data_IF_487137386669
#
_entry.id   IF_487137386669
#
_cell.length_a   1.000
_cell.length_b   1.000
_cell.length_c   1.000
_cell.angle_alpha   90.00
_cell.angle_beta   90.00
_cell.angle_gamma   90.00
#
_symmetry.space_group_name_H-M   'P 1'
#
loop_
_entity.id
_entity.type
_entity.pdbx_description
1 polymer ?
#
# COMPACT_ATOMS: atom_id res chain seq x y z
N UNK A 1 37.15 -13.79 4.17
CA UNK A 1 36.36 -13.70 2.43
C UNK A 1 35.45 -14.86 3.15
N UNK A 2 33.82 -14.83 3.55
CA UNK A 2 32.79 -15.70 3.86
C UNK A 2 32.68 -16.47 2.33
N UNK A 3 33.24 -17.67 2.16
CA UNK A 3 32.57 -18.48 1.11
C UNK A 3 31.38 -18.47 0.52
N UNK A 4 30.47 -17.68 0.05
CA UNK A 4 29.03 -17.60 0.03
C UNK A 4 28.45 -18.21 -1.14
N UNK A 5 27.91 -18.89 -1.68
CA UNK A 5 27.65 -19.88 -2.89
C UNK A 5 26.60 -19.88 -3.07
N UNK A 6 25.57 -20.72 -4.28
CA UNK A 6 24.41 -21.28 -4.29
C UNK A 6 23.41 -21.49 -3.40
N UNK A 7 24.16 -22.61 -2.44
CA UNK A 7 23.05 -23.04 -1.30
C UNK A 7 22.87 -22.04 0.23
N UNK A 8 23.83 -20.97 -0.51
CA UNK A 8 23.75 -19.92 0.71
C UNK A 8 22.21 -19.30 0.72
N UNK A 9 21.89 -18.96 1.91
CA UNK A 9 20.40 -18.12 2.09
C UNK A 9 20.96 -16.84 2.72
N UNK A 10 19.60 -15.68 2.27
CA UNK A 10 19.57 -14.49 2.87
C UNK A 10 18.60 -14.39 4.00
N UNK A 11 18.52 -13.78 4.87
CA UNK A 11 17.38 -14.12 6.04
C UNK A 11 17.71 -11.99 6.14
N UNK A 12 16.24 -11.10 5.85
CA UNK A 12 16.05 -10.12 5.66
C UNK A 12 15.03 -9.75 6.76
N UNK A 13 15.87 -8.73 8.04
CA UNK A 13 15.15 -8.82 8.99
C UNK A 13 15.17 -7.20 9.20
N UNK A 14 13.89 -7.09 9.34
CA UNK A 14 13.37 -5.28 8.94
C UNK A 14 12.60 -4.91 9.10
N UNK A 15 11.93 -3.49 8.27
CA UNK A 15 11.10 -2.99 7.56
C UNK A 15 10.56 -3.52 6.03
N UNK A 16 10.30 -2.92 5.28
CA UNK A 16 9.74 -2.85 3.88
C UNK A 16 11.30 -2.72 3.44
N UNK A 17 12.04 -1.17 3.33
CA UNK A 17 13.21 -1.09 2.94
C UNK A 17 14.19 -2.22 3.03
N UNK A 18 14.44 -3.10 3.90
CA UNK A 18 15.51 -3.80 4.10
C UNK A 18 14.96 -5.22 3.58
N UNK A 19 13.84 -5.40 3.24
CA UNK A 19 13.15 -6.64 2.95
C UNK A 19 13.13 -6.58 0.94
N UNK A 20 12.69 -5.09 0.79
CA UNK A 20 12.97 -5.09 -0.80
C UNK A 20 14.67 -4.89 -1.34
N UNK A 21 15.77 -4.40 -0.21
CA UNK A 21 16.77 -4.47 -0.99
C UNK A 21 17.61 -5.48 -0.62
N UNK A 22 17.07 -6.88 0.17
CA UNK A 22 17.87 -7.89 0.31
C UNK A 22 17.36 -8.78 -0.61
N UNK A 23 15.88 -9.09 -0.85
CA UNK A 23 15.10 -9.52 -2.14
C UNK A 23 15.86 -9.48 -3.03
N UNK A 24 16.62 -8.08 -3.35
CA UNK A 24 16.95 -7.97 -4.48
C UNK A 24 18.31 -8.42 -4.89
N UNK A 25 19.34 -8.04 -3.50
CA UNK A 25 20.16 -8.27 -3.64
C UNK A 25 20.43 -10.31 -3.90
N UNK A 26 19.58 -10.71 -3.03
CA UNK A 26 19.05 -12.41 -3.09
C UNK A 26 18.74 -12.83 -4.60
N UNK A 27 17.67 -11.91 -5.29
CA UNK A 27 17.82 -11.59 -6.67
C UNK A 27 18.74 -12.47 -7.51
N UNK A 28 19.65 -11.30 -7.17
CA UNK A 28 20.88 -10.56 -8.17
C UNK A 28 22.21 -11.55 -7.92
N UNK A 29 22.40 -12.06 -6.68
CA UNK A 29 23.31 -12.85 -6.65
C UNK A 29 23.47 -14.54 -6.77
N UNK A 30 24.46 -14.24 -7.48
CA UNK A 30 24.86 -16.12 -8.76
C UNK A 30 23.05 -16.50 -9.14
N UNK A 31 22.83 -15.20 -9.98
CA UNK A 31 21.76 -15.42 -10.45
C UNK A 31 20.00 -15.98 -9.79
N UNK A 32 20.47 -15.90 -8.79
CA UNK A 32 19.01 -15.88 -7.40
C UNK A 32 19.77 -17.14 -6.53
N UNK A 33 19.91 -16.39 -5.44
CA UNK A 33 19.47 -17.72 -3.81
C UNK A 33 18.65 -17.27 -3.28
N UNK A 34 18.40 -18.69 -2.44
CA UNK A 34 17.35 -18.35 -1.29
C UNK A 34 17.15 -17.62 -0.37
N UNK A 35 15.99 -16.38 -0.28
CA UNK A 35 16.28 -15.41 0.92
C UNK A 35 14.87 -15.81 2.00
N UNK A 36 14.99 -15.26 2.85
CA UNK A 36 13.68 -15.68 3.76
C UNK A 36 13.71 -14.14 4.49
N UNK A 37 12.38 -13.86 4.60
CA UNK A 37 11.75 -12.13 5.35
C UNK A 37 11.27 -12.70 7.11
N UNK A 38 12.11 -11.48 7.52
CA UNK A 38 11.37 -11.96 9.04
C UNK A 38 11.28 -9.99 9.10
N UNK A 39 9.55 -9.89 8.70
CA UNK A 39 9.55 -8.19 8.83
C UNK A 39 9.10 -7.45 10.18
N UNK A 40 10.08 -6.77 10.74
CA UNK A 40 9.58 -5.80 11.76
C UNK A 40 8.87 -4.68 12.03
N UNK A 41 7.92 -4.43 11.18
CA UNK A 41 7.33 -3.29 10.71
C UNK A 41 5.33 -3.79 10.31
N UNK A 42 4.91 -3.21 11.02
CA UNK A 42 3.48 -3.75 10.86
C UNK A 42 3.25 -3.89 9.09
N UNK A 43 3.58 -2.53 8.77
CA UNK A 43 3.43 -2.25 6.95
C UNK A 43 4.37 -3.40 6.22
N UNK A 44 5.29 -3.99 6.67
CA UNK A 44 6.03 -5.03 5.67
C UNK A 44 5.38 -6.19 6.16
N UNK A 45 4.77 -6.56 7.21
CA UNK A 45 3.69 -7.90 7.81
C UNK A 45 2.51 -7.84 7.01
N UNK A 46 1.72 -7.32 6.92
CA UNK A 46 1.07 -6.94 5.83
C UNK A 46 0.92 -6.54 4.37
N UNK A 47 2.03 -6.32 4.05
CA UNK A 47 2.29 -5.88 2.30
C UNK A 47 3.28 -6.23 2.27
N UNK A 48 4.41 -5.57 2.04
CA UNK A 48 5.93 -5.43 1.54
C UNK A 48 6.45 -6.77 1.53
N UNK A 49 6.31 -7.76 2.62
CA UNK A 49 6.76 -8.81 2.67
C UNK A 49 6.14 -10.58 1.76
N UNK A 50 5.04 -9.66 0.93
CA UNK A 50 4.22 -10.72 0.56
C UNK A 50 3.69 -10.49 -1.17
N UNK A 51 4.21 -11.06 -1.58
CA UNK A 51 4.17 -10.95 -3.01
C UNK A 51 5.53 -10.57 -3.89
N UNK A 52 7.04 -11.03 -3.71
CA UNK A 52 7.90 -10.94 -3.77
C UNK A 52 8.86 -9.85 -4.74
N UNK A 53 7.98 -8.57 -5.05
CA UNK A 53 7.92 -7.29 -5.68
C UNK A 53 9.66 -6.89 -4.17
N UNK A 54 10.63 -7.05 -5.31
CA UNK A 54 12.08 -6.72 -4.59
C UNK A 54 12.63 -5.25 -5.41
N UNK A 55 13.52 -4.39 -4.87
CA UNK A 55 13.72 -3.68 -5.44
C UNK A 55 14.40 -2.83 -4.84
N UNK A 56 15.03 -1.48 -5.45
CA UNK A 56 15.55 -0.39 -4.87
C UNK A 56 15.33 1.07 -4.89
N UNK A 57 15.25 1.81 -4.16
CA UNK A 57 14.77 2.95 -4.58
C UNK A 57 16.29 4.29 -5.26
N UNK A 58 15.81 4.39 -6.42
CA UNK A 58 17.21 5.79 -7.18
C UNK A 58 16.92 7.18 -7.06
N UNK A 59 17.63 8.33 -7.08
CA UNK A 59 17.32 9.38 -6.84
C UNK A 59 16.49 9.48 -7.75
N UNK A 60 16.45 9.49 -9.28
CA UNK A 60 15.64 9.93 -10.12
C UNK A 60 13.58 8.85 -9.41
N UNK A 61 13.79 8.08 -8.87
CA UNK A 61 12.21 7.66 -8.47
C UNK A 61 12.36 6.03 -7.49
N UNK A 62 11.20 5.80 -6.82
CA UNK A 62 11.19 4.87 -6.01
C UNK A 62 10.92 3.05 -7.49
N UNK A 63 11.31 2.35 -6.90
CA UNK A 63 11.06 1.20 -7.30
C UNK A 63 11.30 0.91 -8.85
N UNK A 64 12.25 1.50 -8.91
CA UNK A 64 12.43 1.61 -11.00
C UNK A 64 13.55 0.37 -11.52
N UNK A 65 14.22 -0.41 -10.22
CA UNK A 65 15.30 -1.38 -10.56
C UNK A 65 14.42 -2.14 -9.34
N UNK A 66 14.57 -3.69 -9.96
CA UNK A 66 13.87 -4.72 -8.87
C UNK A 66 13.75 -5.96 -9.49
N UNK A 67 13.44 -7.02 -8.83
CA UNK A 67 13.21 -7.74 -9.56
C UNK A 67 11.49 -9.02 -9.32
N UNK A 68 11.04 -9.80 -9.62
CA UNK A 68 10.19 -10.70 -8.67
C UNK A 68 10.91 -11.61 -8.45
N UNK A 69 11.07 -11.95 -7.02
CA UNK A 69 11.89 -13.09 -6.18
C UNK A 69 11.20 -13.06 -5.14
N UNK A 70 10.00 -14.08 -5.05
CA UNK A 70 9.69 -14.69 -4.03
C UNK A 70 10.35 -15.24 -2.74
N UNK A 71 10.38 -15.19 -1.56
CA UNK A 71 11.02 -15.24 -0.40
C UNK A 71 10.47 -17.10 -0.21
N UNK A 72 11.19 -17.55 0.14
CA UNK A 72 11.06 -19.00 0.41
C UNK A 72 9.53 -18.95 1.26
N UNK A 73 10.13 -18.53 2.90
CA UNK A 73 9.23 -18.25 4.18
C UNK A 73 9.38 -16.54 4.62
N UNK A 74 8.00 -16.31 5.23
CA UNK A 74 7.85 -15.09 5.70
C UNK A 74 7.78 -15.37 6.72
N UNK A 75 8.41 -15.03 8.12
CA UNK A 75 8.43 -15.23 9.56
C UNK A 75 8.02 -13.86 10.11
N UNK A 76 6.18 -14.49 10.63
CA UNK A 76 6.10 -13.14 11.04
C UNK A 76 5.95 -13.30 12.81
N UNK A 77 6.67 -12.47 13.65
CA UNK A 77 6.40 -12.23 15.62
C UNK A 77 6.22 -11.03 15.75
N UNK A 78 4.86 -11.21 16.27
CA UNK A 78 4.22 -9.70 16.52
C UNK A 78 5.21 -8.75 17.56
N UNK A 79 5.45 -9.73 18.24
CA UNK A 79 6.53 -9.74 19.82
C UNK A 79 7.14 -7.74 19.40
N UNK A 80 7.89 -8.08 17.87
CA UNK A 80 8.49 -7.55 17.45
C UNK A 80 7.63 -5.73 17.47
N UNK A 81 6.88 -6.11 17.06
CA UNK A 81 6.00 -4.36 17.13
C UNK A 81 5.58 -3.87 18.64
N UNK A 82 5.98 -4.51 19.68
CA UNK A 82 5.75 -3.70 21.11
C UNK A 82 7.07 -2.59 21.29
N UNK A 83 8.07 -3.00 20.47
CA UNK A 83 8.97 -1.68 19.78
C UNK A 83 8.99 -0.46 18.85
N UNK A 84 8.36 -0.80 18.05
CA UNK A 84 7.62 -0.06 17.21
C UNK A 84 7.09 1.15 17.40
N UNK A 85 7.67 2.54 16.74
CA UNK A 85 6.85 3.67 16.89
C UNK A 85 5.44 3.50 16.49
N UNK A 86 4.59 4.16 17.51
CA UNK A 86 3.13 4.27 17.22
C UNK A 86 2.40 4.99 15.96
N UNK A 87 3.43 5.99 15.04
CA UNK A 87 3.43 6.36 13.95
C UNK A 87 3.66 5.50 12.79
N UNK A 88 4.48 4.05 13.16
CA UNK A 88 5.30 3.80 12.33
C UNK A 88 4.08 2.18 12.14
N UNK A 89 3.15 2.15 13.22
CA UNK A 89 2.28 1.27 13.64
C UNK A 89 0.83 1.52 12.86
N UNK A 90 0.51 3.02 12.96
CA UNK A 90 -0.31 3.63 12.85
C UNK A 90 -0.64 3.66 10.71
N UNK A 91 1.20 4.13 10.20
CA UNK A 91 1.16 3.79 8.84
C UNK A 91 0.74 2.58 8.59
N UNK A 92 1.12 1.14 9.23
CA UNK A 92 0.88 -0.36 8.80
C UNK A 92 -0.74 -0.08 8.87
N UNK A 93 -1.94 0.20 9.77
CA UNK A 93 -2.57 0.65 9.99
C UNK A 93 -3.60 0.74 8.50
N UNK A 94 -3.00 1.98 7.70
CA UNK A 94 -3.43 2.33 6.27
C UNK A 94 -3.42 1.06 5.56
N UNK A 95 -2.44 0.07 5.78
CA UNK A 95 -3.12 -0.78 4.45
C UNK A 95 -3.61 -2.00 4.99
N UNK A 96 -3.96 -2.39 6.25
CA UNK A 96 -5.07 -2.68 7.03
C UNK A 96 -6.24 -2.53 6.42
N UNK A 97 -6.36 -1.13 6.61
CA UNK A 97 -7.85 -0.86 6.32
C UNK A 97 -8.14 -0.47 5.04
N UNK A 98 -7.12 -0.75 3.88
CA UNK A 98 -6.79 -0.36 2.56
C UNK A 98 -7.68 -1.87 2.27
N UNK A 99 -6.96 -2.82 2.87
CA UNK A 99 -7.37 -4.59 2.23
C UNK A 99 -9.44 -5.04 2.92
N UNK A 100 -9.64 -3.83 3.86
CA UNK A 100 -11.15 -3.74 4.10
C UNK A 100 -12.21 -3.46 2.92
N UNK A 101 -11.72 -2.07 2.70
CA UNK A 101 -11.99 -1.40 1.71
C UNK A 101 -11.58 -1.89 -0.14
N UNK A 102 -10.53 -2.42 -0.34
CA UNK A 102 -10.38 -3.07 -1.67
C UNK A 102 -11.28 -4.30 -2.07
N UNK A 103 -11.43 -5.34 -1.03
CA UNK A 103 -12.12 -6.45 -1.42
C UNK A 103 -12.45 -7.33 0.05
N UNK A 104 -12.77 -7.36 0.78
CA UNK A 104 -12.50 -7.47 2.12
C UNK A 104 -13.34 -7.09 2.91
N UNK A 105 -14.86 -6.48 2.82
CA UNK A 105 -15.79 -5.98 3.81
C UNK A 105 -16.25 -6.36 4.92
N UNK A 106 -15.94 -8.01 4.90
CA UNK A 106 -16.10 -8.23 6.39
C UNK A 106 -14.76 -7.57 7.19
N UNK A 107 -13.31 -7.59 7.05
CA UNK A 107 -12.64 -6.85 7.35
C UNK A 107 -12.85 -5.45 7.88
N UNK A 108 -13.06 -5.02 6.95
CA UNK A 108 -13.62 -3.38 7.09
C UNK A 108 -14.87 -3.08 8.47
N UNK A 109 -16.12 -4.39 8.08
CA UNK A 109 -16.96 -4.02 9.14
C UNK A 109 -16.51 -4.71 10.16
N UNK A 110 -15.51 -5.46 10.82
CA UNK A 110 -14.71 -5.69 11.74
C UNK A 110 -13.87 -4.45 12.65
N UNK A 111 -13.25 -3.45 11.85
CA UNK A 111 -12.58 -3.04 12.38
C UNK A 111 -13.36 -1.65 12.68
N UNK A 112 -14.54 -1.16 12.22
CA UNK A 112 -15.64 -0.67 12.50
C UNK A 112 -16.01 -0.88 13.88
N UNK A 113 -16.09 -1.69 14.41
CA UNK A 113 -17.15 -2.49 15.48
C UNK A 113 -16.15 -2.72 16.25
N UNK A 114 -14.71 -2.56 16.41
CA UNK A 114 -13.71 -2.90 17.53
C UNK A 114 -14.29 -2.10 18.61
N UNK A 115 -14.36 -2.48 19.60
CA UNK A 115 -14.51 -1.83 21.16
C UNK A 115 -13.22 -0.57 21.32
N UNK A 116 -12.37 -0.54 20.97
CA UNK A 116 -10.93 0.01 20.96
C UNK A 116 -10.49 -0.45 19.99
N UNK A 117 -9.44 0.89 19.18
CA UNK A 117 -8.14 0.37 17.76
C UNK A 117 -7.37 -0.68 18.63
N UNK A 118 -6.64 -1.19 17.23
CA UNK A 118 -5.66 -2.18 17.66
C UNK A 118 -4.70 -1.25 17.95
N UNK A 119 -3.98 -2.18 18.81
CA UNK A 119 -2.39 -2.20 18.94
C UNK A 119 -1.79 -3.12 18.96
N UNK A 120 -0.29 -2.61 19.27
CA UNK A 120 0.48 -3.99 19.01
C UNK A 120 0.44 -5.26 20.68
N UNK A 121 -0.32 -4.78 21.46
CA UNK A 121 -0.81 -5.37 22.37
C UNK A 121 -1.76 -6.48 22.10
N UNK A 122 -2.58 -6.19 21.24
CA UNK A 122 -4.39 -6.27 20.75
C UNK A 122 -4.11 -8.18 20.11
N UNK A 123 -4.93 -8.70 21.04
CA UNK A 123 -4.98 -10.23 21.05
C UNK A 123 -5.68 -10.52 19.47
N UNK A 124 -6.39 -9.65 19.07
CA UNK A 124 -6.76 -9.88 17.77
C UNK A 124 -6.10 -9.10 16.41
N UNK A 125 -4.70 -8.92 16.84
CA UNK A 125 -3.85 -8.06 15.12
C UNK A 125 -3.22 -9.11 14.92
N UNK A 126 -3.06 -10.57 15.42
CA UNK A 126 -2.33 -11.41 14.63
C UNK A 126 -3.71 -12.24 13.60
N UNK A 127 -4.80 -12.08 13.85
CA UNK A 127 -5.83 -12.35 12.87
C UNK A 127 -5.97 -11.43 11.64
N UNK A 128 -5.70 -9.91 12.02
CA UNK A 128 -5.70 -9.06 10.87
C UNK A 128 -4.59 -8.88 10.18
N UNK A 129 -3.80 -9.53 10.64
CA UNK A 129 -2.57 -9.67 10.03
C UNK A 129 -2.90 -10.71 9.04
N UNK A 130 -3.19 -12.06 9.38
CA UNK A 130 -3.34 -13.58 8.68
C UNK A 130 -3.97 -13.07 7.58
N UNK A 131 -5.27 -12.40 7.83
CA UNK A 131 -6.68 -12.02 7.02
C UNK A 131 -5.87 -11.22 5.70
N UNK A 132 -5.34 -9.94 5.72
CA UNK A 132 -4.20 -9.23 5.12
C UNK A 132 -3.34 -9.78 4.39
N UNK A 133 -2.18 -11.00 4.72
CA UNK A 133 -1.45 -11.86 4.25
C UNK A 133 -2.20 -12.90 3.05
N UNK A 134 -3.36 -13.30 3.82
CA UNK A 134 -4.15 -14.34 2.67
C UNK A 134 -5.06 -13.22 2.10
N UNK A 135 -5.24 -12.44 1.89
CA UNK A 135 -6.22 -11.33 1.08
C UNK A 135 -4.95 -10.97 -0.51
N UNK A 136 -3.91 -10.48 0.35
CA UNK A 136 -2.76 -10.52 -0.78
C UNK A 136 -2.17 -11.41 -1.19
N UNK A 137 -1.55 -12.75 -0.65
CA UNK A 137 -1.20 -14.01 -0.98
C UNK A 137 -2.16 -14.12 -2.59
N UNK A 138 -3.37 -14.69 -2.23
CA UNK A 138 -4.83 -14.54 -3.14
C UNK A 138 -4.49 -13.65 -4.80
N UNK A 139 -4.55 -12.87 -4.30
CA UNK A 139 -4.37 -11.59 -5.37
C UNK A 139 -3.11 -11.61 -6.25
N UNK A 140 -1.88 -11.87 -4.98
CA UNK A 140 -0.89 -12.34 -6.05
C UNK A 140 -0.26 -13.30 -6.77
N UNK A 141 -1.20 -14.46 -6.54
CA UNK A 141 -1.22 -15.82 -6.58
C UNK A 141 -1.84 -15.79 -8.48
N UNK A 142 -2.94 -14.70 -8.33
CA UNK A 142 -3.89 -15.06 -9.55
C UNK A 142 -3.24 -14.20 -10.67
N UNK A 143 -2.28 -12.95 -10.13
CA UNK A 143 -1.47 -12.06 -11.37
C UNK A 143 -0.17 -11.57 -10.35
N UNK A 144 0.63 -12.80 -10.28
CA UNK A 144 1.95 -12.66 -9.57
C UNK A 144 2.64 -11.38 -10.51
N UNK A 145 3.06 -10.98 -12.01
CA UNK A 145 3.55 -10.13 -12.53
C UNK A 145 2.74 -8.74 -13.08
N UNK A 146 1.88 -8.54 -12.41
CA UNK A 146 0.86 -7.92 -12.80
C UNK A 146 0.92 -7.14 -14.07
N UNK A 147 0.26 -8.04 -14.60
CA UNK A 147 -0.12 -8.25 -16.27
C UNK A 147 -1.59 -7.99 -17.22
N UNK A 148 -2.45 -8.41 -15.79
CA UNK A 148 -3.94 -8.65 -16.07
C UNK A 148 -4.16 -7.38 -16.76
N UNK A 149 -4.91 -7.58 -17.59
CA UNK A 149 -5.61 -6.36 -18.46
C UNK A 149 -6.96 -5.95 -18.00
N UNK A 150 -7.86 -7.23 -17.21
CA UNK A 150 -9.44 -7.66 -17.11
C UNK A 150 -10.18 -5.89 -16.22
N UNK A 151 -9.23 -5.28 -15.41
CA UNK A 151 -9.64 -4.47 -14.91
C UNK A 151 -9.67 -4.64 -13.16
N UNK A 152 -8.75 -6.04 -12.97
CA UNK A 152 -8.52 -6.50 -11.88
C UNK A 152 -7.55 -6.91 -11.25
N UNK A 153 -7.25 -7.89 -11.08
CA UNK A 153 -5.36 -8.48 -10.57
C UNK A 153 -5.04 -7.97 -9.94
N UNK A 154 -3.35 -7.81 -9.67
CA UNK A 154 -2.72 -7.40 -8.92
C UNK A 154 -2.50 -6.02 -8.73
N UNK A 155 -3.22 -4.94 -9.85
CA UNK A 155 -3.49 -4.08 -10.16
C UNK A 155 -4.48 -2.94 -9.35
N UNK A 156 -5.27 -3.96 -8.54
CA UNK A 156 -6.04 -3.65 -7.31
C UNK A 156 -5.72 -2.98 -5.85
N UNK A 157 -4.29 -4.03 -5.68
CA UNK A 157 -3.80 -3.58 -4.54
C UNK A 157 -3.49 -2.03 -4.53
N UNK A 158 -3.52 -1.36 -5.42
CA UNK A 158 -3.03 0.08 -5.74
C UNK A 158 -4.06 0.98 -5.12
N UNK A 159 -5.35 0.96 -4.47
CA UNK A 159 -6.28 1.71 -3.96
C UNK A 159 -5.36 2.51 -3.20
N UNK A 160 -5.85 3.64 -3.89
CA UNK A 160 -5.30 4.80 -2.96
C UNK A 160 -4.06 5.06 -3.26
N UNK A 161 -2.80 4.27 -3.73
CA UNK A 161 -1.69 4.84 -3.92
C UNK A 161 -1.63 5.55 -5.45
N UNK A 162 -2.24 5.70 -6.13
CA UNK A 162 -2.31 7.06 -7.50
C UNK A 162 -1.75 8.16 -6.97
N UNK A 163 -3.10 8.75 -6.00
CA UNK A 163 -2.93 9.61 -4.99
C UNK A 163 -1.82 9.33 -4.26
N UNK A 164 -1.53 8.60 -3.71
CA UNK A 164 -0.37 8.70 -2.39
C UNK A 164 1.10 8.70 -2.81
N UNK A 165 1.55 8.15 -3.91
CA UNK A 165 2.62 8.21 -4.82
C UNK A 165 2.48 9.52 -5.40
N UNK A 166 1.66 10.64 -5.56
CA UNK A 166 2.14 12.09 -6.11
C UNK A 166 2.35 12.75 -4.72
N UNK A 167 1.54 12.14 -3.50
CA UNK A 167 1.89 12.88 -2.05
C UNK A 167 2.96 12.93 -1.53
N UNK A 168 3.63 11.75 -1.69
CA UNK A 168 5.17 11.33 -1.32
C UNK A 168 6.13 12.08 -1.92
N UNK A 169 5.74 12.05 -3.17
CA UNK A 169 6.86 12.64 -4.49
C UNK A 169 6.88 13.93 -4.42
N UNK A 170 5.93 14.56 -4.10
CA UNK A 170 5.46 16.07 -4.36
C UNK A 170 6.01 16.90 -2.87
N UNK A 171 5.86 16.23 -1.64
CA UNK A 171 6.09 16.71 -0.51
C UNK A 171 7.70 16.34 -0.28
N UNK A 172 8.44 15.38 -1.23
CA UNK A 172 9.60 15.05 -0.53
C UNK A 172 9.57 13.61 0.32
N UNK A 173 10.36 12.48 -0.56
CA UNK A 173 10.50 11.52 0.44
C UNK A 173 11.11 11.42 1.88
N UNK A 174 9.95 11.00 2.66
CA UNK A 174 10.61 11.64 4.18
C UNK A 174 9.11 11.96 4.97
N UNK A 175 8.85 13.14 4.11
CA UNK A 175 7.93 13.97 5.00
C UNK A 175 6.61 13.26 5.47
N UNK A 176 6.22 12.31 4.22
CA UNK A 176 4.84 11.52 5.10
C UNK A 176 5.49 10.30 5.23
N UNK A 177 5.15 9.42 5.92
CA UNK A 177 5.12 8.13 6.05
C UNK A 177 4.07 7.48 4.76
N UNK A 178 4.57 6.02 3.62
CA UNK A 178 3.85 5.70 3.35
C UNK A 178 2.61 5.72 3.12
N UNK A 179 2.44 5.00 4.78
CA UNK A 179 1.11 4.82 4.77
C UNK A 179 0.21 5.86 5.40
N UNK A 180 0.80 6.58 6.21
CA UNK A 180 0.02 8.25 6.03
C UNK A 180 -0.50 9.12 4.30
N UNK A 181 0.50 8.58 3.41
CA UNK A 181 0.30 9.24 2.32
C UNK A 181 -0.81 7.97 1.77
N UNK A 182 -1.06 6.99 1.90
CA UNK A 182 -1.87 6.31 1.33
C UNK A 182 -3.74 6.15 2.43
N UNK A 183 -3.58 6.64 3.77
CA UNK A 183 -4.38 6.94 4.21
C UNK A 183 -5.62 8.31 3.77
N UNK A 184 -4.36 9.29 3.25
CA UNK A 184 -5.15 10.16 2.65
C UNK A 184 -5.61 9.94 0.67
N UNK A 185 -4.43 8.99 0.59
CA UNK A 185 -5.21 8.38 -0.93
C UNK A 185 -6.49 7.67 -0.98
N UNK A 186 -6.43 7.07 0.30
CA UNK A 186 -7.67 6.07 0.70
C UNK A 186 -9.14 6.89 0.34
N UNK A 187 -8.97 8.27 1.16
CA UNK A 187 -10.13 9.16 1.14
C UNK A 187 -10.23 10.00 -0.37
N UNK A 188 -8.99 9.93 -1.12
CA UNK A 188 -9.22 10.46 -2.28
C UNK A 188 -9.65 9.27 -3.36
N UNK A 189 -9.15 7.81 -2.99
CA UNK A 189 -10.22 7.18 -4.19
C UNK A 189 -11.86 6.76 -3.81
N UNK A 190 -11.99 7.21 -2.33
CA UNK A 190 -13.42 6.73 -2.03
C UNK A 190 -14.32 7.52 -2.64
N UNK A 191 -13.66 9.22 -2.39
CA UNK A 191 -14.48 10.34 -2.53
C UNK A 191 -14.54 10.45 -4.55
N UNK A 192 -13.07 9.50 -4.92
CA UNK A 192 -13.70 10.03 -6.40
C UNK A 192 -14.49 8.49 -7.11
N UNK A 193 -14.74 7.70 -6.15
CA UNK A 193 -15.70 6.85 -6.62
C UNK A 193 -16.94 6.98 -6.21
N UNK A 194 -17.40 7.77 -5.27
CA UNK A 194 -18.62 8.37 -4.77
C UNK A 194 -18.82 9.68 -6.03
N UNK A 195 -18.15 9.95 -6.43
CA UNK A 195 -18.37 11.24 -7.52
C UNK A 195 -18.60 10.52 -8.69
N UNK A 196 -18.63 8.99 -9.23
CA UNK A 196 -18.32 8.29 -10.32
C UNK A 196 -19.78 7.26 -9.84
N UNK A 197 -20.71 8.13 -8.68
CA UNK A 197 -21.87 7.12 -8.51
C UNK A 197 -21.88 5.94 -7.88
N UNK A 198 -20.72 5.15 -7.20
CA UNK A 198 -20.60 3.73 -7.03
C UNK A 198 -20.61 3.92 -5.17
N UNK A 199 -20.08 4.79 -4.70
CA UNK A 199 -20.13 5.36 -2.59
C UNK A 199 -20.67 5.50 -2.90
N UNK A 200 -21.60 5.31 -1.78
CA UNK A 200 -23.00 7.06 -1.24
C UNK A 200 -21.88 7.55 0.11
N UNK A 201 -22.64 8.63 0.21
CA UNK A 201 -22.04 9.47 1.38
C UNK A 201 -22.12 9.71 2.53
N UNK A 202 -22.82 8.84 2.98
CA UNK A 202 -22.95 8.53 4.58
C UNK A 202 -21.74 7.38 5.04
N UNK A 203 -21.19 6.55 4.05
CA UNK A 203 -20.05 5.70 3.81
C UNK A 203 -18.73 6.90 4.68
N UNK A 204 -18.53 7.80 3.98
CA UNK A 204 -17.36 8.59 4.31
C UNK A 204 -16.76 8.71 5.80
N UNK A 205 -18.29 9.23 6.23
CA UNK A 205 -17.62 9.47 8.12
C UNK A 205 -17.31 8.25 8.48
N UNK A 206 -17.54 6.90 8.22
CA UNK A 206 -17.38 5.63 9.01
C UNK A 206 -15.40 5.40 8.39
N UNK A 207 -15.23 6.27 7.30
CA UNK A 207 -14.08 6.37 7.09
C UNK A 207 -12.73 7.04 7.52
N UNK A 208 -13.73 8.30 7.83
CA UNK A 208 -12.74 9.35 8.06
C UNK A 208 -12.85 9.06 9.57
N UNK A 209 -13.42 8.23 10.42
CA UNK A 209 -13.24 8.07 11.72
C UNK A 209 -12.73 6.93 12.00
N UNK A 210 -12.61 6.00 11.25
CA UNK A 210 -11.34 5.06 11.24
C UNK A 210 -10.24 5.38 11.14
N UNK A 211 -9.43 5.97 10.11
CA UNK A 211 -8.26 6.61 10.21
C UNK A 211 -8.05 7.70 11.18
N UNK A 212 -9.05 8.78 11.71
CA UNK A 212 -8.76 9.64 13.33
C UNK A 212 -8.78 8.29 14.31
N UNK A 213 -9.41 7.35 14.61
CA UNK A 213 -9.00 6.49 15.64
C UNK A 213 -7.22 5.83 15.47
N UNK A 214 -6.94 5.55 14.67
CA UNK A 214 -5.64 5.21 14.48
C UNK A 214 -4.20 6.60 13.84
N UNK A 215 -4.41 7.77 14.09
CA UNK A 215 -4.18 8.82 14.34
C UNK A 215 -3.43 8.77 12.58
N UNK A 216 -4.34 8.57 11.87
CA UNK A 216 -4.07 8.98 10.42
C UNK A 216 -4.85 9.72 9.40
N UNK A 217 -3.70 10.47 8.53
CA UNK A 217 -4.09 11.92 8.87
C UNK A 217 -5.49 11.66 7.45
N UNK A 218 -6.53 12.18 6.99
CA UNK A 218 -7.75 12.62 6.32
C UNK A 218 -7.68 13.67 5.05
N UNK A 219 -6.40 13.83 4.99
CA UNK A 219 -6.43 15.59 4.47
C UNK A 219 -4.87 15.40 4.05
N UNK A 220 -4.40 16.87 3.27
CA UNK A 220 -3.01 16.96 3.27
C UNK A 220 -2.64 18.00 4.99
N UNK A 221 -1.26 17.56 4.99
CA UNK A 221 -1.04 19.11 6.34
C UNK A 221 -0.77 20.45 5.51
N UNK A 222 0.01 20.45 4.61
CA UNK A 222 0.06 21.42 4.03
C UNK A 222 -0.22 21.46 2.57
N UNK A 223 -0.39 23.03 1.97
CA UNK A 223 -1.08 22.91 1.03
C UNK A 223 -0.12 22.27 -0.53
N UNK A 224 -0.28 21.23 -1.35
CA UNK A 224 0.68 20.90 -2.90
C UNK A 224 -0.13 21.31 -3.75
N UNK A 225 1.07 21.86 -5.01
CA UNK A 225 -0.20 22.09 -6.09
C UNK A 225 -0.55 20.82 -7.06
N UNK A 226 -1.75 21.76 -7.17
CA UNK A 226 -2.52 20.40 -7.80
C UNK A 226 -1.83 19.97 -9.11
N UNK A 227 -1.62 21.37 -10.03
CA UNK A 227 -0.84 21.22 -11.64
C UNK A 227 0.37 20.28 -11.24
N UNK A 228 0.92 20.34 -9.94
CA UNK A 228 2.58 19.09 -10.01
C UNK A 228 1.70 17.81 -9.64
N UNK A 229 1.03 17.43 -8.47
CA UNK A 229 0.14 16.69 -8.32
C UNK A 229 -0.20 15.72 -9.63
N UNK A 230 -0.63 16.49 -10.32
CA UNK A 230 -1.58 15.77 -12.09
C UNK A 230 -0.31 15.58 -13.03
N UNK A 231 0.42 15.81 -12.94
CA UNK A 231 1.97 15.83 -13.62
C UNK A 231 2.72 14.70 -12.80
N UNK A 232 2.55 14.75 -11.85
CA UNK A 232 3.25 13.33 -11.03
C UNK A 232 2.53 12.20 -11.55
N UNK A 233 1.67 12.30 -11.38
CA UNK A 233 0.22 11.38 -11.74
C UNK A 233 0.22 10.76 -13.08
N UNK A 234 0.07 11.95 -14.05
CA UNK A 234 0.64 11.70 -15.51
C UNK A 234 2.12 10.52 -16.04
N UNK A 235 3.21 11.05 -15.46
CA UNK A 235 4.57 10.60 -15.31
C UNK A 235 4.32 9.47 -14.84
N UNK A 236 4.03 8.70 -13.97
CA UNK A 236 4.25 7.70 -13.37
C UNK A 236 2.86 6.75 -14.38
N UNK A 237 2.09 6.99 -15.13
CA UNK A 237 1.58 6.27 -15.68
C UNK A 237 1.87 6.10 -17.74
N UNK A 238 2.76 6.92 -17.69
CA UNK A 238 3.46 6.89 -19.16
C UNK A 238 3.85 5.46 -19.46
N UNK A 239 4.39 4.49 -18.68
CA UNK A 239 4.99 3.07 -18.79
C UNK A 239 3.96 2.09 -19.02
N UNK A 240 2.30 2.37 -18.85
CA UNK A 240 1.69 1.51 -19.23
C UNK A 240 0.65 2.01 -20.31
N UNK A 241 1.22 2.06 -21.31
CA UNK A 241 -0.35 3.02 -22.52
C UNK A 241 -0.60 4.21 -22.59
N UNK A 242 -0.49 5.44 -21.80
CA UNK A 242 -0.64 6.52 -21.94
C UNK A 242 -1.75 6.75 -21.21
N UNK A 243 -3.06 5.99 -20.86
CA UNK A 243 -4.17 6.39 -20.00
C UNK A 243 -4.05 6.33 -18.49
N UNK A 244 -3.96 7.37 -17.79
CA UNK A 244 -4.45 7.48 -16.33
C UNK A 244 -5.62 6.28 -15.97
N UNK A 245 -4.82 5.50 -15.03
CA UNK A 245 -5.86 4.45 -14.19
C UNK A 245 -6.04 4.58 -12.73
N UNK A 246 -7.24 4.22 -12.58
CA UNK A 246 -7.67 4.37 -10.85
C UNK A 246 -8.13 3.08 -10.63
N UNK A 247 -7.60 2.50 -9.36
CA UNK A 247 -8.32 1.71 -8.62
C UNK A 247 -9.63 2.63 -7.49
N UNK A 248 -10.59 1.87 -7.80
CA UNK A 248 -11.92 2.98 -7.69
C UNK A 248 -12.98 1.30 -6.80
N UNK A 249 -13.61 2.07 -6.15
CA UNK A 249 -14.52 1.10 -5.14
C UNK A 249 -15.91 1.18 -6.16
N UNK A 250 -16.79 0.05 -6.05
CA UNK A 250 -17.78 -0.31 -6.77
C UNK A 250 -18.84 -0.16 -5.47
N UNK A 251 -18.09 -0.30 -4.43
CA UNK A 251 -19.11 -0.57 -2.93
C UNK A 251 -17.60 -1.14 -2.13
N UNK A 252 -18.33 -1.00 -0.82
CA UNK A 252 -17.29 -1.06 0.17
C UNK A 252 -16.57 -2.57 -0.02
N UNK A 253 -15.74 -2.83 0.22
CA UNK A 253 -15.06 -4.17 -0.22
C UNK A 253 -14.91 -4.98 -1.59
N UNK A 254 -14.88 -4.18 -2.45
CA UNK A 254 -15.41 -4.19 -4.07
C UNK A 254 -14.25 -3.55 -4.94
N UNK A 255 -13.63 -3.56 -5.52
CA UNK A 255 -12.61 -2.65 -5.87
C UNK A 255 -12.84 -3.25 -8.10
N UNK A 256 -12.34 -2.38 -8.35
CA UNK A 256 -12.23 -2.07 -10.26
C UNK A 256 -10.74 -1.30 -10.46
N UNK A 257 -10.39 -1.68 -11.61
CA UNK A 257 -9.47 -0.70 -12.20
C UNK A 257 -10.34 -0.17 -13.37
N UNK A 258 -10.27 1.27 -12.64
CA UNK A 258 -11.03 1.93 -14.07
C UNK A 258 -9.63 3.18 -15.08
N UNK A 259 -10.18 3.27 -16.11
CA UNK A 259 -9.58 4.09 -17.19
C UNK A 259 -10.44 5.33 -17.39
N UNK A 260 -9.86 6.37 -18.19
CA UNK A 260 -10.70 7.25 -18.52
C UNK A 260 -11.70 8.35 -17.80
N UNK A 261 -10.98 8.65 -16.17
CA UNK A 261 -11.48 9.60 -15.70
C UNK A 261 -11.60 10.97 -16.11
N UNK A 262 -11.91 12.01 -15.92
CA UNK A 262 -12.39 13.14 -16.28
C UNK A 262 -11.22 14.06 -14.84
N UNK A 263 -10.39 14.34 -15.81
CA UNK A 263 -9.16 15.32 -14.79
C UNK A 263 -9.75 16.68 -13.82
N UNK A 264 -10.18 17.05 -14.87
CA UNK A 264 -11.46 18.30 -13.76
C UNK A 264 -11.87 17.58 -12.41
N UNK A 265 -12.43 16.24 -12.71
CA UNK A 265 -13.20 15.45 -11.55
C UNK A 265 -11.43 15.17 -10.69
N UNK A 266 -11.05 14.72 -10.89
CA UNK A 266 -9.47 14.72 -10.08
C UNK A 266 -8.82 15.04 -9.52
N UNK A 267 -8.93 16.73 -10.25
CA UNK A 267 -8.64 18.03 -9.54
C UNK A 267 -10.28 18.36 -8.37
N UNK A 268 -10.85 18.19 -8.31
CA UNK A 268 -11.72 18.06 -7.56
C UNK A 268 -11.60 17.62 -6.29
N UNK A 269 -11.37 16.15 -6.41
CA UNK A 269 -10.82 15.35 -5.38
C UNK A 269 -9.60 15.91 -4.59
N UNK A 270 -8.72 16.04 -5.26
CA UNK A 270 -7.28 16.79 -4.84
C UNK A 270 -7.82 18.22 -4.15
N UNK A 271 -8.43 18.87 -4.43
CA UNK A 271 -8.87 20.26 -3.44
C UNK A 271 -9.47 19.87 -2.36
N UNK A 272 -10.35 18.30 -2.55
CA UNK A 272 -11.48 18.20 -1.46
C UNK A 272 -10.26 17.54 0.12
N UNK A 273 -9.03 17.23 -0.53
CA UNK A 273 -8.24 17.19 0.88
C UNK A 273 -7.23 18.12 0.67
N UNK A 274 -7.06 19.63 0.49
CA UNK A 274 -6.30 20.67 0.77
C UNK A 274 -5.51 20.86 -0.11
N UNK A 275 -5.25 20.14 -1.42
CA UNK A 275 -4.34 20.62 -2.54
C UNK A 275 -5.03 21.94 -3.27
N UNK A 276 -4.48 22.92 -3.97
CA UNK A 276 -4.56 24.21 -4.31
C UNK A 276 -3.80 24.27 -5.33
#
# INVERSE_FOLDING_TARGET
TNRVDRSSCLFAIGGGVTGDLAGFAAASFLRGIAFYQVPTTLLAMVDSSVGGKTGINLAVGKNLVGSFHQPKEVFIDLEVLKTLPQREFSAGMAEVIKYGMLGNRGLYDRLLTLGKPLDSTSQELAEFVSICCSDKALIVQADEREISKNGGGRALLNLGHTFAHAIEAQAGYGHYLHGEAVAIGLVCAFRLSRHLGFCEEEKEEDLLNLLKAYDLPDGLAEELPIDQLMSIMQNDKKVMGGKLRFVVMKEMGCSVTMGGVEQELVRKVWQSVGAR
#
